data_IF_372444701211
#
_entry.id   IF_372444701211
#
_cell.length_a   1.000
_cell.length_b   1.000
_cell.length_c   1.000
_cell.angle_alpha   90.00
_cell.angle_beta   90.00
_cell.angle_gamma   90.00
#
_symmetry.space_group_name_H-M   'P 1'
#
loop_
_entity.id
_entity.type
_entity.pdbx_description
1 polymer ?
#
# COMPACT_ATOMS: atom_id res chain seq x y z
N UNK A 1 5.63 -15.62 -25.34
CA UNK A 1 6.35 -15.74 -24.43
C UNK A 1 5.82 -15.56 -22.59
N UNK A 2 6.88 -15.98 -22.04
CA UNK A 2 5.79 -15.88 -20.54
C UNK A 2 5.78 -14.32 -20.12
N UNK A 3 4.73 -13.90 -19.52
CA UNK A 3 4.74 -12.55 -19.08
C UNK A 3 5.80 -12.58 -18.02
N UNK A 4 6.25 -11.31 -17.85
CA UNK A 4 7.38 -10.88 -16.25
C UNK A 4 7.03 -10.40 -15.43
N UNK A 5 7.04 -10.92 -14.41
CA UNK A 5 6.32 -9.69 -13.14
C UNK A 5 7.92 -9.55 -12.70
N UNK A 6 8.16 -8.43 -12.07
CA UNK A 6 8.93 -7.68 -11.23
C UNK A 6 8.59 -7.44 -10.03
N UNK A 7 9.27 -7.62 -8.78
CA UNK A 7 8.84 -7.00 -7.25
C UNK A 7 9.69 -6.75 -6.54
N UNK A 8 9.42 -5.53 -6.32
CA UNK A 8 10.45 -5.04 -5.17
C UNK A 8 10.20 -5.24 -3.15
N UNK A 9 11.38 -5.85 -2.94
CA UNK A 9 11.05 -6.49 -1.46
C UNK A 9 10.49 -7.91 -1.85
N UNK A 10 10.77 -8.61 -2.78
CA UNK A 10 10.36 -9.58 -3.05
C UNK A 10 10.78 -10.53 -2.31
N UNK A 11 11.83 -10.77 -1.30
CA UNK A 11 12.68 -11.81 -0.70
C UNK A 11 12.10 -12.05 0.66
N UNK A 12 11.03 -11.32 1.09
CA UNK A 12 9.75 -11.86 2.06
C UNK A 12 8.90 -10.97 2.48
N UNK A 13 7.98 -11.77 2.83
CA UNK A 13 6.66 -11.19 3.06
C UNK A 13 5.68 -11.08 2.25
N UNK A 14 4.94 -10.06 2.20
CA UNK A 14 3.88 -9.86 0.88
C UNK A 14 4.38 -9.80 -0.17
N UNK A 15 5.84 -9.38 -0.75
CA UNK A 15 6.38 -9.61 -1.87
C UNK A 15 7.15 -11.05 -2.70
N UNK A 16 7.60 -11.94 -1.23
CA UNK A 16 7.19 -12.84 -1.18
C UNK A 16 6.24 -13.91 -1.99
N UNK A 17 5.37 -13.82 -1.09
CA UNK A 17 3.37 -14.32 -1.36
C UNK A 17 2.92 -13.79 -2.62
N UNK A 18 3.51 -12.78 -3.20
CA UNK A 18 2.70 -11.72 -4.39
C UNK A 18 3.70 -12.65 -5.53
N UNK A 19 5.32 -13.43 -5.26
CA UNK A 19 6.31 -13.82 -6.15
C UNK A 19 5.57 -15.32 -6.19
N UNK A 20 5.19 -16.02 -5.17
CA UNK A 20 4.74 -17.35 -5.55
C UNK A 20 3.25 -17.17 -6.24
N UNK A 21 2.45 -16.44 -5.81
CA UNK A 21 1.31 -16.12 -6.72
C UNK A 21 1.21 -15.87 -7.85
N UNK A 22 2.15 -14.91 -8.65
CA UNK A 22 2.75 -14.68 -9.93
C UNK A 22 3.16 -15.81 -10.54
N UNK A 23 4.23 -16.76 -10.05
CA UNK A 23 4.55 -18.22 -10.21
C UNK A 23 3.91 -19.09 -10.60
N UNK A 24 3.22 -19.42 -9.45
CA UNK A 24 1.53 -20.27 -9.71
C UNK A 24 0.67 -19.78 -11.11
N UNK A 25 0.64 -18.60 -11.42
CA UNK A 25 0.11 -18.39 -13.05
C UNK A 25 0.92 -18.13 -13.96
N UNK A 26 2.06 -18.65 -14.11
CA UNK A 26 3.25 -19.46 -15.19
C UNK A 26 3.78 -17.76 -15.37
N UNK A 27 3.89 -16.74 -14.56
CA UNK A 27 4.79 -15.54 -15.03
C UNK A 27 6.15 -16.13 -14.66
N UNK A 28 6.91 -15.45 -15.32
CA UNK A 28 8.82 -15.63 -14.83
C UNK A 28 8.71 -14.17 -14.05
N UNK A 29 9.99 -14.67 -12.36
CA UNK A 29 9.31 -13.60 -11.69
C UNK A 29 10.57 -12.52 -11.56
N UNK A 30 11.18 -11.95 -11.71
CA UNK A 30 11.99 -10.70 -11.08
C UNK A 30 11.96 -9.98 -9.71
N UNK A 31 13.02 -10.60 -8.64
CA UNK A 31 13.08 -10.26 -7.46
C UNK A 31 14.24 -9.00 -7.42
N UNK A 32 13.66 -8.05 -6.89
CA UNK A 32 15.02 -6.64 -5.98
C UNK A 32 14.08 -6.80 -4.47
N UNK A 33 15.40 -7.06 -4.17
CA UNK A 33 15.68 -6.44 -2.56
C UNK A 33 17.27 -6.64 -2.06
N UNK A 34 17.62 -6.11 -0.87
CA UNK A 34 18.92 -5.60 -0.08
C UNK A 34 19.77 -7.17 0.16
N UNK A 35 19.10 -8.04 0.62
CA UNK A 35 19.41 -9.05 1.34
C UNK A 35 19.78 -10.55 0.42
N UNK A 36 21.18 -10.48 0.04
CA UNK A 36 21.38 -11.71 -1.03
C UNK A 36 20.61 -13.34 -0.47
N UNK A 37 21.18 -13.47 0.23
CA UNK A 37 20.56 -14.74 1.28
C UNK A 37 19.21 -14.98 0.48
N UNK A 38 18.35 -14.33 1.46
CA UNK A 38 16.71 -14.44 1.09
C UNK A 38 15.90 -14.60 -0.13
N UNK A 39 17.19 -13.34 -1.27
CA UNK A 39 16.78 -13.48 -1.90
C UNK A 39 17.16 -14.90 -2.96
N UNK A 40 18.02 -15.68 -2.45
CA UNK A 40 18.67 -16.94 -2.99
C UNK A 40 17.50 -17.97 -2.75
N UNK A 41 17.41 -17.93 -1.31
CA UNK A 41 16.34 -18.41 -0.85
C UNK A 41 14.81 -18.67 -1.38
N UNK A 42 14.09 -17.34 -1.72
CA UNK A 42 13.34 -16.97 -2.80
C UNK A 42 13.53 -17.24 -4.45
N UNK A 43 14.22 -17.11 -5.00
CA UNK A 43 14.74 -17.89 -5.95
C UNK A 43 15.05 -19.49 -6.30
N UNK A 44 15.28 -20.10 -5.03
CA UNK A 44 15.38 -21.71 -4.86
C UNK A 44 13.52 -22.27 -5.24
N UNK A 45 12.96 -21.47 -4.01
CA UNK A 45 11.66 -21.72 -4.06
C UNK A 45 11.28 -21.72 -4.79
N UNK A 46 10.71 -20.77 -5.87
CA UNK A 46 10.34 -20.38 -6.76
C UNK A 46 10.35 -21.23 -8.08
N UNK A 47 11.46 -21.37 -8.27
CA UNK A 47 12.18 -22.04 -9.42
C UNK A 47 11.39 -23.91 -9.33
N UNK A 48 11.04 -23.98 -8.41
CA UNK A 48 10.46 -25.42 -7.86
C UNK A 48 8.98 -25.22 -8.53
N UNK A 49 8.38 -23.96 -9.06
CA UNK A 49 7.05 -23.95 -9.55
C UNK A 49 7.31 -23.84 -10.98
N UNK A 50 8.54 -24.04 -11.63
CA UNK A 50 9.30 -24.58 -13.33
C UNK A 50 8.95 -23.39 -14.07
N UNK A 51 8.94 -22.29 -13.15
CA UNK A 51 9.09 -20.69 -13.40
C UNK A 51 10.56 -20.04 -13.79
N UNK A 52 10.67 -19.05 -14.59
CA UNK A 52 12.12 -18.80 -14.51
C UNK A 52 12.28 -17.19 -13.69
N UNK A 53 13.20 -17.63 -13.02
CA UNK A 53 13.50 -16.51 -12.01
C UNK A 53 14.64 -15.95 -11.90
N UNK A 54 14.76 -14.84 -11.90
CA UNK A 54 15.94 -13.70 -11.55
C UNK A 54 16.31 -12.68 -10.59
N UNK A 55 17.31 -12.60 -10.12
CA UNK A 55 17.25 -11.83 -8.48
C UNK A 55 18.38 -11.07 -8.85
N UNK A 56 18.22 -9.61 -8.15
CA UNK A 56 18.87 -8.72 -8.09
C UNK A 56 19.19 -7.72 -7.06
N UNK A 57 20.05 -7.77 -6.04
CA UNK A 57 20.78 -7.19 -5.03
C UNK A 57 20.63 -5.79 -5.26
N UNK A 58 19.74 -4.83 -4.86
CA UNK A 58 19.42 -3.74 -4.92
C UNK A 58 18.74 -3.06 -4.05
N UNK A 59 18.96 -1.75 -3.18
CA UNK A 59 18.85 -1.28 -2.47
C UNK A 59 17.64 -0.21 -3.49
N UNK A 60 16.33 0.04 -2.97
CA UNK A 60 15.49 0.66 -4.02
C UNK A 60 15.59 2.35 -3.54
N UNK A 61 15.74 2.74 -2.58
CA UNK A 61 16.47 4.10 -2.19
C UNK A 61 17.71 4.67 -3.76
N UNK A 62 18.00 3.72 -4.21
CA UNK A 62 19.02 4.11 -5.17
C UNK A 62 18.00 3.91 -6.68
N UNK A 63 17.88 4.73 -7.15
CA UNK A 63 17.32 4.97 -8.43
C UNK A 63 18.13 4.37 -9.33
N UNK A 64 19.49 4.60 -9.65
CA UNK A 64 20.50 3.49 -10.79
C UNK A 64 20.64 1.88 -10.07
N UNK A 65 20.66 1.86 -8.96
CA UNK A 65 20.67 0.48 -9.08
C UNK A 65 19.12 -0.69 -9.30
N UNK A 66 18.04 0.61 -9.13
CA UNK A 66 16.76 0.20 -9.71
C UNK A 66 16.49 0.21 -11.05
N UNK A 67 17.68 0.88 -11.71
CA UNK A 67 17.37 0.93 -13.26
C UNK A 67 18.00 0.20 -13.82
N UNK A 68 19.56 -0.52 -13.31
CA UNK A 68 20.39 -1.72 -13.52
C UNK A 68 19.65 -3.06 -13.33
N UNK A 69 18.74 -3.14 -11.97
CA UNK A 69 18.10 -4.20 -11.61
C UNK A 69 17.15 -4.54 -12.47
N UNK A 70 16.41 -3.51 -13.08
CA UNK A 70 15.19 -3.75 -14.03
C UNK A 70 15.87 -4.06 -15.72
N UNK A 71 17.31 -3.57 -15.96
CA UNK A 71 17.94 -3.99 -17.24
C UNK A 71 18.10 -5.44 -17.08
N UNK A 72 19.00 -5.92 -15.84
CA UNK A 72 18.97 -6.92 -15.46
C UNK A 72 18.23 -8.44 -15.52
N UNK A 73 17.26 -7.84 -15.16
CA UNK A 73 15.50 -8.58 -15.45
C UNK A 73 14.94 -8.79 -17.02
N UNK A 74 14.94 -7.93 -17.14
CA UNK A 74 14.29 -7.66 -19.05
C UNK A 74 15.32 -8.30 -19.57
N UNK A 75 16.48 -8.32 -19.43
CA UNK A 75 17.54 -9.09 -20.37
C UNK A 75 17.66 -10.34 -20.06
N UNK A 76 17.66 -11.06 -19.18
CA UNK A 76 17.39 -12.73 -17.88
C UNK A 76 16.11 -13.09 -18.56
N UNK A 77 15.06 -11.93 -18.70
CA UNK A 77 13.94 -12.98 -18.43
C UNK A 77 12.74 -12.50 -19.51
N UNK A 78 13.32 -11.38 -20.26
CA UNK A 78 12.20 -10.80 -21.36
C UNK A 78 11.53 -9.40 -20.90
N UNK A 79 10.54 -8.93 -21.85
CA UNK A 79 9.95 -8.20 -21.64
C UNK A 79 8.56 -7.91 -20.56
N UNK A 80 9.30 -6.91 -19.62
CA UNK A 80 8.41 -6.79 -18.05
C UNK A 80 7.18 -6.11 -18.75
N UNK A 81 6.24 -7.16 -17.58
CA UNK A 81 4.58 -6.76 -18.03
C UNK A 81 3.86 -6.37 -17.04
N UNK A 82 4.47 -6.90 -15.77
CA UNK A 82 3.86 -6.25 -14.46
C UNK A 82 5.11 -5.69 -13.99
N UNK A 83 4.56 -4.35 -12.79
CA UNK A 83 5.81 -4.08 -11.95
C UNK A 83 5.36 -3.91 -10.76
N UNK A 84 5.32 -4.99 -9.29
CA UNK A 84 5.32 -4.36 -8.27
C UNK A 84 6.05 -3.51 -7.14
N UNK A 85 5.43 -2.12 -6.95
CA UNK A 85 6.56 -1.56 -5.60
C UNK A 85 5.70 -2.04 -4.55
N UNK A 86 6.79 -2.87 -3.99
CA UNK A 86 6.07 -3.31 -2.65
C UNK A 86 7.51 -3.41 -1.92
N UNK A 87 8.28 -2.82 -1.63
CA UNK A 87 9.19 -2.40 -0.65
C UNK A 87 9.03 -1.04 -0.02
N UNK A 88 9.31 -1.85 1.53
CA UNK A 88 8.95 -0.50 2.22
C UNK A 88 10.17 -0.63 3.52
N UNK A 89 10.14 0.63 4.41
CA UNK A 89 10.47 0.61 5.77
C UNK A 89 9.84 1.28 6.27
N UNK A 90 9.65 0.73 8.20
CA UNK A 90 9.03 1.64 8.97
C UNK A 90 10.03 1.77 10.22
N UNK A 91 9.36 2.58 11.11
CA UNK A 91 10.08 2.65 12.28
C UNK A 91 8.70 3.12 13.60
N UNK A 92 8.98 2.09 14.47
CA UNK A 92 8.19 2.08 15.54
C UNK A 92 8.24 2.67 16.58
N UNK A 93 8.35 4.15 16.66
CA UNK A 93 8.46 5.31 17.55
C UNK A 93 7.44 6.28 17.90
N UNK A 94 7.23 7.33 18.89
CA UNK A 94 6.29 8.29 18.70
C UNK A 94 7.39 9.67 18.26
N UNK A 95 5.94 10.18 17.97
CA UNK A 95 7.20 10.98 16.79
C UNK A 95 8.36 12.03 17.32
N UNK A 96 7.97 12.42 18.70
CA UNK A 96 8.88 12.95 19.82
C UNK A 96 10.28 12.27 19.63
N UNK A 97 10.59 10.88 19.31
CA UNK A 97 11.65 10.07 19.47
C UNK A 97 12.08 9.98 17.91
N UNK A 98 11.49 10.32 17.47
CA UNK A 98 12.03 10.18 15.79
C UNK A 98 12.96 11.04 15.27
N UNK A 99 14.28 9.63 14.80
CA UNK A 99 15.71 10.98 14.51
C UNK A 99 15.08 11.37 12.97
N UNK A 100 15.95 12.46 12.32
CA UNK A 100 15.40 13.26 11.08
C UNK A 100 15.91 11.97 10.44
N UNK A 101 17.23 11.59 10.40
CA UNK A 101 17.83 9.96 9.15
C UNK A 101 16.72 9.20 9.24
N UNK A 102 15.90 8.41 10.67
CA UNK A 102 15.22 7.41 10.07
C UNK A 102 14.04 8.19 9.43
N UNK A 103 13.20 9.42 9.80
CA UNK A 103 12.35 10.04 8.53
C UNK A 103 12.88 9.90 7.00
N UNK A 104 13.77 10.47 6.80
CA UNK A 104 14.34 10.55 5.48
C UNK A 104 14.58 8.93 5.02
N UNK A 105 15.19 7.84 5.69
CA UNK A 105 15.50 6.68 5.03
C UNK A 105 13.88 6.21 4.95
N UNK A 106 13.15 6.01 5.94
CA UNK A 106 11.49 5.56 5.78
C UNK A 106 11.28 5.85 4.22
N UNK A 107 10.93 7.59 4.21
CA UNK A 107 10.77 8.15 3.09
C UNK A 107 11.84 7.84 1.58
N UNK A 108 12.59 7.89 1.77
CA UNK A 108 13.99 7.05 0.71
C UNK A 108 13.31 5.50 0.21
N UNK A 109 13.02 4.87 1.07
CA UNK A 109 12.48 3.50 0.91
C UNK A 109 11.16 2.85 0.18
N UNK A 110 10.42 3.66 1.24
CA UNK A 110 9.01 3.76 0.94
C UNK A 110 8.36 4.55 -0.04
N UNK A 111 8.49 5.76 -0.05
CA UNK A 111 8.19 6.65 -0.90
C UNK A 111 9.10 6.83 -2.42
N UNK A 112 10.44 7.38 -2.27
CA UNK A 112 11.07 7.62 -3.29
C UNK A 112 11.64 5.94 -4.33
N UNK A 113 11.88 4.52 -3.35
CA UNK A 113 11.80 3.61 -3.70
C UNK A 113 11.02 3.18 -4.42
N UNK A 114 9.75 3.57 -4.55
CA UNK A 114 8.35 3.43 -4.90
C UNK A 114 8.49 4.35 -6.46
N UNK A 115 8.57 5.60 -6.41
CA UNK A 115 9.18 6.26 -7.13
C UNK A 115 10.30 5.70 -8.26
N UNK A 116 11.19 5.90 -7.88
CA UNK A 116 12.50 4.54 -8.95
C UNK A 116 11.56 3.72 -9.53
N UNK A 117 11.04 2.78 -8.79
CA UNK A 117 10.49 1.47 -9.42
C UNK A 117 9.16 1.64 -10.58
N UNK A 118 8.91 2.89 -10.46
CA UNK A 118 7.50 3.39 -10.98
C UNK A 118 8.49 3.97 -12.62
N UNK A 119 9.43 4.73 -12.15
CA UNK A 119 10.22 5.44 -13.46
C UNK A 119 11.00 3.98 -14.33
N UNK A 120 11.53 3.64 -13.85
CA UNK A 120 12.17 2.23 -14.18
C UNK A 120 11.31 1.32 -15.11
N UNK A 121 10.20 1.60 -14.40
CA UNK A 121 8.68 0.64 -15.21
C UNK A 121 8.82 0.87 -16.52
N UNK A 122 8.04 2.48 -16.45
CA UNK A 122 7.90 3.32 -17.72
C UNK A 122 8.63 3.81 -18.19
N UNK A 123 10.09 3.57 -18.39
CA UNK A 123 10.69 3.49 -19.51
C UNK A 123 10.91 2.17 -20.16
N UNK A 124 11.00 1.19 -19.79
CA UNK A 124 11.00 -0.41 -20.46
C UNK A 124 9.42 -0.56 -21.06
N UNK A 125 8.69 -0.74 -19.72
CA UNK A 125 7.05 -1.06 -20.14
C UNK A 125 6.54 -0.67 -21.45
N UNK A 126 6.44 -1.44 -22.43
CA UNK A 126 5.86 -0.71 -23.30
C UNK A 126 4.13 -1.00 -23.54
N UNK A 127 3.74 -1.88 -22.51
CA UNK A 127 2.39 -1.66 -22.05
C UNK A 127 2.29 -2.61 -20.96
N UNK A 128 1.37 -2.74 -19.96
CA UNK A 128 1.46 -3.59 -19.08
C UNK A 128 0.66 -2.76 -17.54
N UNK A 129 0.98 -3.48 -16.07
CA UNK A 129 0.53 -2.98 -15.52
C UNK A 129 2.02 -2.86 -13.83
N UNK A 130 1.34 -1.23 -13.53
CA UNK A 130 2.23 -0.98 -12.56
C UNK A 130 1.09 -1.18 -11.09
N UNK A 131 1.77 -2.11 -10.23
CA UNK A 131 1.18 -2.00 -8.92
C UNK A 131 1.99 -1.35 -7.77
N UNK A 132 1.22 -0.30 -7.18
CA UNK A 132 1.51 0.25 -5.90
C UNK A 132 1.00 -0.25 -4.72
N UNK A 133 1.68 -1.04 -3.78
CA UNK A 133 1.39 -1.31 -2.76
C UNK A 133 1.54 -0.67 -1.79
N UNK A 134 -0.19 -0.20 -1.23
CA UNK A 134 -0.16 0.97 -0.30
C UNK A 134 -0.79 0.14 0.72
N UNK A 135 -1.01 1.17 1.98
CA UNK A 135 -2.08 0.67 3.04
C UNK A 135 -3.15 1.43 3.27
N UNK A 136 -4.39 1.13 4.09
CA UNK A 136 -5.06 2.31 4.80
C UNK A 136 -4.04 2.72 5.70
N UNK A 137 -3.44 2.90 5.92
CA UNK A 137 -2.38 4.15 6.65
C UNK A 137 -1.94 5.31 5.43
N UNK A 138 -2.39 5.09 4.20
CA UNK A 138 -2.08 6.18 3.20
C UNK A 138 -3.75 6.98 3.39
N UNK A 139 -4.74 6.69 3.90
CA UNK A 139 -6.14 7.45 3.66
C UNK A 139 -6.15 7.79 5.27
N UNK A 140 -5.54 6.98 6.47
CA UNK A 140 -5.86 7.62 7.90
C UNK A 140 -4.28 7.11 8.26
N UNK A 141 -3.76 8.07 8.74
CA UNK A 141 -2.19 8.20 10.17
C UNK A 141 -2.71 7.46 10.84
N UNK A 142 -1.52 6.49 11.48
CA UNK A 142 -1.92 6.41 12.96
C UNK A 142 -0.27 6.51 14.03
N UNK A 143 -0.91 6.96 15.04
CA UNK A 143 0.35 7.00 16.01
C UNK A 143 1.63 6.15 16.16
N UNK A 144 2.80 6.56 16.38
CA UNK A 144 4.14 5.58 16.66
C UNK A 144 4.57 5.08 15.11
N UNK A 145 3.50 5.53 13.90
CA UNK A 145 3.79 5.24 13.00
C UNK A 145 3.87 6.31 11.82
N UNK A 146 4.32 7.55 12.46
CA UNK A 146 4.55 8.79 11.53
C UNK A 146 5.03 8.75 10.19
N UNK A 147 6.37 8.22 10.28
CA UNK A 147 7.39 8.37 8.78
C UNK A 147 6.59 7.59 8.24
N UNK A 148 6.37 6.34 8.47
CA UNK A 148 5.94 5.29 7.39
C UNK A 148 4.02 6.08 6.83
N UNK A 149 3.51 6.89 8.09
CA UNK A 149 2.09 6.86 7.22
C UNK A 149 2.37 8.13 6.40
N UNK A 150 3.30 9.09 6.70
CA UNK A 150 3.46 10.10 5.89
C UNK A 150 4.71 9.70 4.45
N UNK A 151 5.20 8.61 4.01
CA UNK A 151 5.54 7.80 2.94
C UNK A 151 4.58 7.57 2.31
N UNK A 152 3.48 6.58 2.77
CA UNK A 152 2.70 6.17 2.51
C UNK A 152 1.42 7.54 2.17
N UNK A 153 1.44 7.97 2.32
CA UNK A 153 0.18 9.65 1.44
C UNK A 153 1.15 10.20 0.81
N UNK A 154 2.33 10.78 0.86
CA UNK A 154 3.13 10.48 -0.88
C UNK A 154 2.83 10.29 -1.57
N UNK A 155 3.07 8.45 -1.78
CA UNK A 155 2.90 7.59 -2.83
C UNK A 155 1.59 7.66 -3.26
N UNK A 156 0.20 7.98 -2.60
CA UNK A 156 -1.17 7.91 -2.72
C UNK A 156 -0.98 9.45 -3.89
N UNK A 157 -0.31 10.29 -3.34
CA UNK A 157 -0.43 12.17 -3.94
C UNK A 157 0.35 11.86 -5.40
N UNK A 158 1.26 10.64 -5.16
CA UNK A 158 2.23 10.56 -6.68
C UNK A 158 1.33 10.24 -7.59
N UNK A 159 0.91 8.97 -6.90
CA UNK A 159 0.40 7.84 -7.87
C UNK A 159 -1.40 8.49 -8.87
N UNK A 160 -1.44 9.55 -7.92
CA UNK A 160 -3.18 10.08 -8.48
C UNK A 160 -2.33 11.16 -9.31
N UNK A 161 -1.32 11.73 -9.30
CA UNK A 161 -0.72 12.49 -10.10
C UNK A 161 -0.29 12.02 -11.56
N UNK A 162 -0.09 10.90 -11.69
CA UNK A 162 0.33 10.32 -12.37
C UNK A 162 -0.60 9.46 -13.02
N UNK A 163 -1.62 8.70 -12.72
CA UNK A 163 -2.59 8.04 -12.86
C UNK A 163 -3.27 9.66 -14.39
N UNK A 164 -3.19 10.52 -13.83
CA UNK A 164 -4.29 11.72 -14.30
C UNK A 164 -3.21 12.07 -15.71
N UNK A 165 -1.79 11.89 -15.75
CA UNK A 165 -0.79 12.06 -17.05
C UNK A 165 -0.94 10.78 -17.67
N UNK A 166 -1.01 9.50 -17.32
CA UNK A 166 -1.14 8.20 -18.08
C UNK A 166 -2.28 8.30 -19.00
N UNK A 167 -3.40 8.74 -17.97
CA UNK A 167 -4.68 9.27 -19.23
C UNK A 167 -4.69 10.43 -20.00
N UNK A 168 -4.06 11.39 -19.94
CA UNK A 168 -3.81 12.27 -20.73
C UNK A 168 -3.19 11.90 -22.42
N UNK A 169 -2.34 11.30 -21.89
CA UNK A 169 -1.15 10.82 -22.85
C UNK A 169 -2.22 9.89 -23.41
N UNK A 170 -3.14 9.02 -22.85
CA UNK A 170 -3.77 7.98 -23.30
C UNK A 170 -2.31 6.77 -23.60
N UNK A 171 -1.78 6.30 -22.54
CA UNK A 171 -0.59 5.60 -22.15
C UNK A 171 -1.48 4.52 -22.41
N UNK A 172 -0.63 3.25 -22.48
CA UNK A 172 -1.24 1.61 -22.27
C UNK A 172 -0.86 0.81 -20.99
N UNK A 173 0.38 2.20 -20.48
CA UNK A 173 -0.19 1.41 -18.83
C UNK A 173 -0.86 1.69 -17.80
N UNK A 174 -1.09 0.42 -17.70
CA UNK A 174 -2.25 0.87 -16.44
C UNK A 174 -1.40 1.08 -14.77
N UNK A 175 -2.21 2.21 -14.38
CA UNK A 175 -1.60 2.47 -12.45
C UNK A 175 -2.85 1.83 -11.66
N UNK A 176 -2.26 1.28 -10.80
CA UNK A 176 -3.29 0.28 -9.95
C UNK A 176 -2.58 0.55 -8.33
N UNK A 177 -3.18 0.64 -7.50
CA UNK A 177 -2.82 0.83 -5.95
C UNK A 177 -3.64 -0.16 -4.98
N UNK A 178 -3.08 -0.99 -4.71
CA UNK A 178 -3.76 -1.48 -3.25
C UNK A 178 -3.37 -1.65 -1.73
N UNK A 179 -4.46 -1.50 -1.19
CA UNK A 179 -4.34 -0.54 0.13
C UNK A 179 -4.62 -2.15 0.96
N UNK A 180 -4.18 -2.03 1.64
CA UNK A 180 -3.74 -3.07 2.34
C UNK A 180 -4.00 -2.85 4.12
N UNK A 181 -5.08 -3.92 4.64
CA UNK A 181 -4.51 -3.52 6.43
C UNK A 181 -3.22 -4.49 6.49
N UNK A 182 -3.36 -4.59 8.62
CA UNK A 182 -2.17 -5.14 8.92
C UNK A 182 -2.02 -6.41 7.89
N UNK A 183 -0.79 -6.56 7.72
CA UNK A 183 -0.58 -8.04 7.12
C UNK A 183 0.69 -9.03 7.84
N UNK A 184 0.04 -9.94 8.30
CA UNK A 184 1.09 -11.34 8.68
C UNK A 184 2.24 -11.19 8.48
N UNK A 185 3.91 -10.64 8.57
CA UNK A 185 4.60 -10.89 8.15
C UNK A 185 5.75 -10.43 8.71
N UNK A 186 7.24 -11.03 8.45
CA UNK A 186 8.26 -11.06 9.10
C UNK A 186 8.55 -8.99 9.52
N UNK A 187 8.01 -8.46 9.20
CA UNK A 187 8.44 -6.89 9.54
C UNK A 187 8.02 -6.33 10.10
N UNK A 188 6.81 -7.24 10.93
CA UNK A 188 6.93 -6.85 13.01
C UNK A 188 7.99 -7.00 13.92
N UNK A 189 8.65 -7.96 13.42
CA UNK A 189 9.57 -8.53 14.19
C UNK A 189 11.12 -7.95 13.76
N UNK A 190 11.05 -7.16 12.44
CA UNK A 190 12.40 -6.58 11.98
C UNK A 190 12.14 -5.23 11.82
N UNK A 191 11.23 -5.04 11.99
CA UNK A 191 11.15 -2.89 11.91
C UNK A 191 12.10 -2.46 12.92
N UNK A 192 12.54 -1.32 12.99
CA UNK A 192 13.00 -0.49 13.98
C UNK A 192 11.97 -0.13 15.23
N UNK A 193 12.49 -0.39 16.28
CA UNK A 193 11.57 -0.82 17.51
C UNK A 193 12.31 0.45 18.53
N UNK A 194 11.54 1.85 18.75
CA UNK A 194 11.76 2.36 19.99
C UNK A 194 11.06 2.21 20.78
N UNK A 195 9.93 2.04 20.84
CA UNK A 195 8.99 1.98 22.14
C UNK A 195 9.43 0.91 23.35
N UNK A 196 9.90 0.21 23.06
CA UNK A 196 10.51 -1.09 24.22
C UNK A 196 9.48 -1.94 24.77
N UNK A 197 8.25 -1.61 23.76
CA UNK A 197 7.32 -3.10 23.72
C UNK A 197 7.40 -3.81 22.40
N UNK A 198 7.00 -5.05 22.57
CA UNK A 198 6.76 -5.75 20.78
C UNK A 198 5.35 -4.90 20.33
N UNK A 199 5.75 -5.12 19.11
CA UNK A 199 4.75 -4.77 18.65
C UNK A 199 3.71 -5.74 18.17
N UNK A 200 2.43 -5.21 17.52
CA UNK A 200 0.78 -5.85 17.47
C UNK A 200 0.42 -6.08 15.75
N UNK A 201 0.26 -6.53 15.55
CA UNK A 201 -0.83 -6.80 14.35
C UNK A 201 -2.23 -6.88 14.67
N UNK A 202 -2.94 -5.84 14.61
CA UNK A 202 -4.74 -5.91 15.49
C UNK A 202 -5.25 -6.80 14.08
N UNK A 203 -5.27 -8.28 14.18
CA UNK A 203 -6.43 -8.53 13.38
C UNK A 203 -5.94 -8.85 12.07
N UNK A 204 -4.49 -9.52 11.71
CA UNK A 204 -3.73 -9.13 10.64
C UNK A 204 -4.32 -10.20 9.75
N UNK A 205 -4.03 -10.04 8.30
CA UNK A 205 -4.45 -11.19 6.93
C UNK A 205 -3.60 -11.50 6.78
N UNK A 206 -3.22 -12.99 5.96
CA UNK A 206 -2.46 -13.75 5.91
C UNK A 206 -1.79 -13.38 4.11
N UNK A 207 -0.27 -13.17 4.43
CA UNK A 207 0.34 -12.59 3.11
C UNK A 207 0.02 -13.16 1.57
N UNK A 208 -1.06 -14.26 1.98
CA UNK A 208 -1.29 -14.91 0.22
C UNK A 208 -2.66 -13.93 -0.01
N UNK A 209 -3.20 -13.39 1.03
CA UNK A 209 -5.00 -12.56 0.84
C UNK A 209 -3.97 -11.42 0.15
N UNK A 210 -3.01 -10.93 0.46
CA UNK A 210 -2.46 -9.51 -0.10
C UNK A 210 -1.89 -9.85 -1.57
N UNK A 211 -1.21 -11.11 -1.36
CA UNK A 211 -0.69 -11.76 -2.83
C UNK A 211 -1.88 -11.64 -3.64
N UNK A 212 -2.96 -12.15 -3.76
CA UNK A 212 -3.65 -12.75 -4.37
C UNK A 212 -4.51 -11.08 -4.88
N UNK A 213 -4.72 -10.17 -3.88
CA UNK A 213 -4.97 -8.51 -4.68
C UNK A 213 -3.78 -8.06 -5.42
N UNK A 214 -2.96 -8.26 -4.84
CA UNK A 214 -1.80 -7.57 -6.07
C UNK A 214 -1.83 -8.25 -7.36
N UNK A 215 -2.03 -9.64 -7.44
CA UNK A 215 -1.89 -10.60 -8.51
C UNK A 215 -3.56 -9.70 -9.53
N UNK A 216 -4.52 -9.91 -8.36
CA UNK A 216 -5.57 -9.46 -9.30
C UNK A 216 -5.82 -7.85 -9.77
N UNK A 217 -4.66 -7.24 -9.02
CA UNK A 217 -4.52 -5.64 -9.21
C UNK A 217 -4.28 -5.86 -10.71
N UNK A 218 -2.82 -6.73 -10.81
CA UNK A 218 -2.33 -6.85 -12.34
C UNK A 218 -2.69 -6.96 -13.19
N UNK A 219 -3.80 -8.08 -13.14
CA UNK A 219 -4.96 -8.66 -14.38
C UNK A 219 -5.82 -8.00 -14.56
N UNK A 220 -6.36 -7.23 -14.01
CA UNK A 220 -7.97 -6.59 -14.03
C UNK A 220 -7.52 -4.86 -13.81
N UNK A 221 -8.36 -4.19 -14.80
CA UNK A 221 -8.51 -2.94 -14.96
C UNK A 221 -8.87 -2.02 -13.78
N UNK A 222 -8.18 -1.76 -12.62
CA UNK A 222 -9.00 -1.52 -11.37
C UNK A 222 -7.99 -0.01 -10.90
N UNK A 223 -8.91 1.13 -10.94
CA UNK A 223 -8.13 2.04 -10.05
C UNK A 223 -7.58 1.89 -8.43
N UNK A 224 -8.44 1.37 -7.58
CA UNK A 224 -7.54 0.81 -6.44
C UNK A 224 -8.28 -0.48 -6.09
N UNK A 225 -7.34 -1.23 -5.50
CA UNK A 225 -7.88 -2.40 -4.46
C UNK A 225 -7.41 -2.81 -3.41
N UNK A 226 -8.85 -2.31 -2.42
CA UNK A 226 -8.90 -2.34 -1.49
C UNK A 226 -8.75 -4.23 -0.24
N UNK A 227 -8.23 -3.94 0.58
CA UNK A 227 -8.18 -5.89 1.27
C UNK A 227 -8.59 -5.82 2.42
N UNK A 228 -9.29 -6.65 3.22
CA UNK A 228 -10.23 -6.79 4.34
C UNK A 228 -11.61 -5.91 4.42
N UNK A 229 -12.82 -6.15 5.04
CA UNK A 229 -13.97 -5.44 5.48
C UNK A 229 -13.45 -4.50 6.08
N UNK A 230 -12.50 -4.24 7.02
CA UNK A 230 -12.48 -3.09 8.06
C UNK A 230 -11.63 -1.98 7.05
N UNK A 231 -11.31 -1.98 5.67
CA UNK A 231 -10.90 -0.94 5.04
C UNK A 231 -11.31 0.00 4.42
N UNK A 232 -12.56 -0.03 3.80
CA UNK A 232 -13.30 0.89 3.14
C UNK A 232 -14.05 1.34 4.40
N UNK A 233 -14.16 1.36 5.34
CA UNK A 233 -15.37 2.02 6.30
C UNK A 233 -14.44 2.70 6.94
N UNK A 234 -13.32 2.53 7.24
CA UNK A 234 -12.25 3.07 7.95
C UNK A 234 -11.63 4.20 6.99
N UNK A 235 -11.70 4.14 6.31
CA UNK A 235 -11.16 5.31 5.30
C UNK A 235 -12.24 6.43 5.02
N UNK A 236 -13.69 5.73 5.00
CA UNK A 236 -14.81 6.65 5.06
C UNK A 236 -15.22 7.03 6.29
N UNK A 237 -14.56 6.82 7.64
CA UNK A 237 -15.16 7.69 8.70
C UNK A 237 -14.00 8.69 8.55
N UNK A 238 -12.39 8.11 8.19
CA UNK A 238 -11.36 8.92 8.16
C UNK A 238 -12.19 10.53 7.41
N UNK A 239 -12.63 10.21 6.31
CA UNK A 239 -13.19 11.52 5.25
C UNK A 239 -14.10 12.16 5.87
N UNK A 240 -15.20 11.84 6.64
CA UNK A 240 -16.42 12.00 6.75
C UNK A 240 -16.10 12.77 8.43
N UNK A 241 -15.43 12.58 9.58
CA UNK A 241 -14.94 12.56 10.89
C UNK A 241 -14.26 12.58 11.09
N UNK A 242 -13.11 13.37 10.77
CA UNK A 242 -11.63 13.20 11.28
C UNK A 242 -11.54 13.13 12.70
N UNK A 243 -11.90 14.19 13.26
CA UNK A 243 -11.90 14.62 14.58
C UNK A 243 -12.39 14.14 15.72
N UNK A 244 -13.09 12.75 15.58
CA UNK A 244 -13.72 11.36 16.03
C UNK A 244 -12.67 10.52 16.01
N UNK A 245 -11.88 10.67 14.85
CA UNK A 245 -11.17 9.24 14.49
C UNK A 245 -9.83 10.06 15.12
N UNK A 246 -9.93 11.06 15.21
CA UNK A 246 -8.30 11.67 15.72
C UNK A 246 -8.34 11.21 17.60
N UNK A 247 -9.75 11.41 18.56
CA UNK A 247 -10.01 11.16 19.39
C UNK A 247 -10.35 9.43 19.44
N UNK A 248 -10.46 8.42 18.82
CA UNK A 248 -10.61 7.08 19.15
C UNK A 248 -8.94 6.67 18.89
N UNK A 249 -8.43 7.31 17.81
CA UNK A 249 -6.85 6.38 18.05
C UNK A 249 -5.94 7.35 19.33
N UNK A 250 -6.12 8.09 19.60
CA UNK A 250 -5.35 9.08 20.92
C UNK A 250 -5.95 7.45 21.69
N UNK A 251 -6.61 7.18 21.98
CA UNK A 251 -7.44 6.17 23.41
C UNK A 251 -6.81 4.30 22.97
N UNK A 252 -6.83 4.56 21.62
CA UNK A 252 -6.93 2.93 21.14
C UNK A 252 -5.35 2.29 20.53
N UNK A 253 -5.04 3.65 19.74
CA UNK A 253 -4.07 3.28 18.66
C UNK A 253 -2.94 2.63 19.51
N UNK A 254 -2.33 2.88 20.59
CA UNK A 254 -1.57 2.87 21.22
C UNK A 254 -1.04 1.04 21.41
N UNK A 255 -2.45 0.67 22.72
CA UNK A 255 -2.49 -0.51 22.77
C UNK A 255 -3.33 -1.52 21.40
N UNK A 256 -3.60 -0.90 20.66
CA UNK A 256 -4.03 -2.14 19.32
C UNK A 256 -2.57 -2.41 18.47
N UNK A 257 -1.14 -1.49 19.14
CA UNK A 257 -0.18 -1.90 17.76
C UNK A 257 1.10 -2.24 19.29
N UNK A 258 0.99 -1.94 20.01
CA UNK A 258 1.72 -2.67 20.88
C UNK A 258 1.21 -3.63 22.06
N UNK A 259 2.43 -4.71 22.23
CA UNK A 259 1.95 -5.89 23.48
C UNK A 259 2.37 -5.80 24.89
N UNK A 260 2.24 -6.30 25.45
CA UNK A 260 2.02 -5.89 27.01
C UNK A 260 3.76 -6.63 27.58
N UNK A 261 4.06 -7.06 26.45
CA UNK A 261 5.67 -7.84 26.86
C UNK A 261 6.39 -6.76 26.36
N UNK A 262 7.70 -6.18 27.46
CA UNK A 262 8.71 -5.76 26.67
C UNK A 262 9.77 -6.34 25.68
N UNK A 263 9.84 -5.80 24.73
CA UNK A 263 10.73 -5.44 23.71
C UNK A 263 12.06 -4.86 23.71
N UNK A 264 13.00 -5.64 23.54
CA UNK A 264 14.43 -4.45 23.36
C UNK A 264 14.18 -3.53 22.44
N UNK A 265 14.79 -2.25 22.41
CA UNK A 265 14.77 -1.25 21.45
C UNK A 265 15.98 -1.99 20.68
N UNK A 266 15.91 -1.86 18.99
CA UNK A 266 16.19 -2.78 17.72
C UNK A 266 16.63 -1.19 16.48
N UNK A 267 17.61 -1.34 15.73
CA UNK A 267 17.89 -0.81 14.97
C UNK A 267 16.61 -1.29 14.04
N UNK A 268 16.92 -2.97 13.92
CA UNK A 268 15.69 -3.40 12.92
C UNK A 268 16.76 -3.20 11.40
N UNK A 269 15.64 -3.93 10.36
CA UNK A 269 15.79 -3.37 9.00
C UNK A 269 16.09 -2.02 8.33
N UNK A 270 15.75 -0.95 9.01
CA UNK A 270 15.84 0.17 8.61
C UNK A 270 17.14 0.33 7.60
N UNK A 271 18.48 0.55 7.82
CA UNK A 271 19.64 0.48 7.21
C UNK A 271 20.34 -0.21 6.82
N UNK A 272 20.01 -1.65 7.53
CA UNK A 272 21.02 -2.71 7.11
C UNK A 272 19.64 -3.83 6.27
N UNK A 273 19.98 -4.89 5.96
CA UNK A 273 18.66 -5.95 5.76
C UNK A 273 18.83 -6.80 7.14
N UNK A 274 17.89 -7.31 7.34
CA UNK A 274 17.36 -8.20 8.65
C UNK A 274 18.22 -9.37 8.91
N UNK A 275 19.32 -9.49 10.07
CA UNK A 275 20.16 -10.58 9.88
C UNK A 275 19.00 -12.29 9.78
N UNK A 276 20.70 -12.99 9.46
CA UNK A 276 19.49 -14.10 8.94
C UNK A 276 18.62 -14.44 7.71
N UNK A 277 18.79 -15.83 7.56
CA UNK A 277 18.30 -16.25 5.93
C UNK A 277 16.61 -16.94 6.00
N UNK A 278 16.15 -17.33 6.92
CA UNK A 278 14.69 -18.04 6.91
C UNK A 278 13.52 -17.60 7.43
N UNK A 279 13.05 -16.23 6.88
CA UNK A 279 11.82 -15.68 7.02
C UNK A 279 11.11 -15.72 5.62
N UNK A 280 10.34 -16.36 5.10
CA UNK A 280 9.63 -16.37 3.92
C UNK A 280 8.45 -15.19 4.16
N UNK A 281 7.51 -15.87 3.53
CA UNK A 281 6.49 -14.56 3.48
C UNK A 281 5.99 -14.48 4.90
N UNK A 282 5.40 -15.80 5.63
CA UNK A 282 4.73 -15.50 7.27
C UNK A 282 5.78 -15.12 8.38
N UNK A 283 5.24 -13.86 9.15
CA UNK A 283 5.13 -13.27 10.07
C UNK A 283 4.84 -14.51 11.85
N UNK A 284 4.88 -14.11 12.69
CA UNK A 284 4.39 -15.01 13.97
C UNK A 284 3.37 -14.67 14.29
N UNK A 285 1.96 -14.34 13.29
CA UNK A 285 0.85 -14.63 13.78
C UNK A 285 0.05 -15.27 12.96
N UNK A 286 0.28 -16.28 12.58
CA UNK A 286 -0.34 -17.68 11.97
C UNK A 286 -1.83 -18.00 12.67
N UNK A 287 -1.45 -18.12 14.02
CA UNK A 287 -2.66 -18.62 14.70
C UNK A 287 -4.01 -17.45 14.76
N UNK A 288 -3.65 -15.95 14.24
CA UNK A 288 -4.72 -15.28 14.47
C UNK A 288 -4.78 -14.44 13.10
N UNK A 289 -4.31 -14.71 12.19
CA UNK A 289 -4.24 -14.12 11.06
C UNK A 289 -5.20 -14.66 9.81
N UNK A 290 -6.11 -13.70 9.21
CA UNK A 290 -7.43 -13.63 8.52
C UNK A 290 -6.93 -14.68 7.27
N UNK A 291 -7.62 -15.83 6.73
CA UNK A 291 -7.47 -15.82 5.37
C UNK A 291 -8.55 -16.02 4.64
N UNK A 292 -9.86 -15.34 4.79
CA UNK A 292 -10.54 -14.57 4.02
C UNK A 292 -10.10 -13.88 2.86
N UNK A 293 -10.41 -14.34 1.81
CA UNK A 293 -9.95 -12.71 0.28
C UNK A 293 -10.77 -12.24 0.37
N UNK A 294 -11.32 -11.23 1.18
CA UNK A 294 -12.22 -9.83 1.13
C UNK A 294 -11.23 -8.69 0.39
N UNK A 295 -12.09 -9.16 -0.76
CA UNK A 295 -11.10 -8.08 -1.75
C UNK A 295 -12.19 -6.86 -2.11
N UNK A 296 -12.09 -5.35 -2.26
CA UNK A 296 -12.79 -4.83 -2.78
C UNK A 296 -11.99 -3.61 -3.78
N UNK A 297 -12.85 -3.34 -4.67
CA UNK A 297 -12.56 -2.16 -5.86
C UNK A 297 -13.27 -0.91 -5.21
N UNK A 298 -12.65 -0.25 -6.01
CA UNK A 298 -13.08 0.94 -6.64
C UNK A 298 -14.15 1.26 -7.53
N UNK A 299 -14.09 0.45 -8.81
CA UNK A 299 -15.56 0.83 -9.32
C UNK A 299 -16.85 0.51 -8.66
N UNK A 300 -16.35 -0.49 -7.12
CA UNK A 300 -17.87 -0.84 -6.86
C UNK A 300 -18.13 0.23 -6.06
N UNK A 301 -17.21 1.08 -5.11
CA UNK A 301 -16.96 2.29 -4.25
C UNK A 301 -17.38 3.26 -5.01
N UNK A 302 -17.22 3.54 -5.89
CA UNK A 302 -17.55 4.93 -7.28
C UNK A 302 -19.00 4.95 -7.60
N UNK A 303 -19.36 3.20 -7.62
CA UNK A 303 -21.20 3.04 -7.74
C UNK A 303 -21.84 3.56 -6.96
N UNK A 304 -21.51 3.17 -5.47
CA UNK A 304 -22.22 3.66 -4.31
C UNK A 304 -22.06 4.62 -3.99
N UNK A 305 -20.85 5.79 -4.21
CA UNK A 305 -20.67 7.23 -4.05
C UNK A 305 -21.22 8.24 -4.66
N UNK A 306 -21.54 7.80 -5.90
CA UNK A 306 -22.28 8.08 -7.30
C UNK A 306 -23.57 8.22 -7.00
N UNK A 307 -24.09 6.84 -6.57
CA UNK A 307 -25.54 6.47 -6.32
C UNK A 307 -25.84 7.63 -4.81
N UNK A 308 -25.37 7.65 -3.55
CA UNK A 308 -25.25 8.58 -2.58
C UNK A 308 -25.42 10.00 -2.81
N UNK A 309 -24.38 10.30 -4.18
CA UNK A 309 -24.46 11.62 -4.31
C UNK A 309 -25.61 12.38 -5.28
N UNK A 310 -26.60 11.11 -5.91
CA UNK A 310 -27.76 11.30 -6.93
C UNK A 310 -28.94 11.57 -5.95
N UNK A 311 -28.76 10.52 -5.12
CA UNK A 311 -29.47 10.03 -3.69
C UNK A 311 -29.70 11.90 -2.82
N UNK A 312 -28.75 12.00 -2.39
CA UNK A 312 -28.30 13.40 -1.76
C UNK A 312 -28.88 14.46 -2.98
N UNK A 313 -28.46 14.68 -4.03
CA UNK A 313 -28.72 15.77 -4.66
C UNK A 313 -30.36 15.79 -5.36
N UNK A 314 -31.10 14.50 -5.58
CA UNK A 314 -32.52 14.36 -5.45
C UNK A 314 -33.21 14.69 -4.28
N UNK A 315 -32.48 14.20 -3.08
CA UNK A 315 -33.46 14.91 -1.13
C UNK A 315 -33.29 16.39 -1.26
N UNK A 316 -31.93 17.19 -1.71
CA UNK A 316 -31.95 18.68 -1.57
C UNK A 316 -32.52 19.30 -2.79
N UNK A 317 -32.71 19.15 -4.21
CA UNK A 317 -34.31 19.52 -4.87
C UNK A 317 -35.38 19.40 -4.18
N UNK A 318 -35.87 18.20 -3.89
CA UNK A 318 -37.68 18.20 -3.11
C UNK A 318 -37.38 18.49 -2.08
N UNK A 319 -36.40 19.00 -1.27
CA UNK A 319 -36.39 20.08 -0.15
C UNK A 319 -36.01 21.63 -0.70
N UNK A 320 -35.45 21.86 -1.40
CA UNK A 320 -35.54 23.05 -1.83
C UNK A 320 -36.83 23.74 -2.92
N UNK A 321 -37.74 22.69 -3.20
CA UNK A 321 -38.97 22.81 -3.75
C UNK A 321 -40.21 22.70 -3.10
N UNK A 322 -40.14 22.26 -1.88
CA UNK A 322 -40.60 21.76 -0.42
C UNK A 322 -41.42 23.52 0.15
N UNK A 323 -42.91 23.73 0.06
CA UNK A 323 -43.33 24.88 0.28
C UNK A 323 -43.06 24.83 1.98
N UNK A 324 -42.94 24.29 2.56
CA UNK A 324 -42.04 24.64 4.16
C UNK A 324 -40.80 25.41 4.06
N UNK A 325 -40.13 25.12 2.91
CA UNK A 325 -38.78 25.76 2.49
C UNK A 325 -38.21 27.06 2.07
N UNK A 326 -39.58 27.23 0.55
CA UNK A 326 -39.72 28.41 0.18
C UNK A 326 -40.26 30.03 0.74
N UNK A 327 -41.30 29.33 1.86
CA UNK A 327 -42.27 30.33 2.51
C UNK A 327 -40.84 31.29 3.51
N UNK A 328 -39.99 31.13 4.36
CA UNK A 328 -38.85 31.62 5.14
C UNK A 328 -37.78 32.09 4.18
N UNK A 329 -37.30 31.98 2.67
CA UNK A 329 -36.65 32.22 2.03
C UNK A 329 -36.99 34.12 1.21
N UNK A 330 -38.85 33.78 1.16
CA UNK A 330 -39.51 34.64 0.61
C UNK A 330 -39.70 36.04 1.61
N UNK A 331 -39.88 35.55 2.88
CA UNK A 331 -40.22 36.55 3.78
C UNK A 331 -38.95 36.84 4.63
N UNK A 332 -37.62 36.61 4.18
CA UNK A 332 -36.21 36.89 4.33
C UNK A 332 -36.03 37.77 3.34
N UNK A 333 -36.27 37.61 1.85
CA UNK A 333 -36.20 38.46 0.75
C UNK A 333 -36.97 40.05 1.33
N UNK A 334 -38.07 39.37 1.06
CA UNK A 334 -39.35 40.56 1.52
C UNK A 334 -39.00 41.91 3.27
N UNK A 335 -37.76 41.31 4.21
CA UNK A 335 -37.56 41.88 5.02
C UNK A 335 -36.30 42.72 4.79
N UNK A 336 -35.15 42.42 4.24
CA UNK A 336 -34.45 43.03 3.69
C UNK A 336 -34.45 44.33 2.48
N UNK A 337 -35.62 43.99 1.74
CA UNK A 337 -36.27 44.84 0.73
C UNK A 337 -36.94 46.44 1.55
N UNK A 338 -36.92 46.36 2.78
CA UNK A 338 -38.53 47.23 3.62
C UNK A 338 -37.37 47.94 4.35
N UNK A 339 -36.26 47.68 4.30
CA UNK A 339 -34.52 48.47 5.47
C UNK A 339 -33.72 49.06 4.87
N UNK A 340 -33.56 49.22 3.31
CA UNK A 340 -32.69 49.64 2.16
C UNK A 340 -33.26 50.95 2.00
#
# INVERSE_FOLDING_TARGET
MAQVAVITGGSAGIGRAAAQAFAAKGYSVGLIARGVERLENARAELEQSGVAVHTVAADVADAEAVARAADAIEAALGPITVWVNNAMATVYSSIRDLEPEEVRRVTEVTYLGAVNGTLAAMKRMRSGTIVQVSSVLAWRAMPIQGAYCGAKFALRGFTEALRSELLHDRSPLHLTMVHLPAVNTPQFDWARNKTGQETKAPSPYQPEVAADAIVFAATHKRRDVFVGSSTPPTILAARLAPSVMDRVLARKAYSAQLGDAAAPRTDGNLFQPAPGGEQGAHGRFDAGAKTRRDIYTSRQGDVVAASLVLVGAIGLKMLATSPLFVAPALLARAVIRRVG
#
